data_IF_711619095161
#
_entry.id   IF_711619095161
#
_cell.length_a   1.000
_cell.length_b   1.000
_cell.length_c   1.000
_cell.angle_alpha   90.00
_cell.angle_beta   90.00
_cell.angle_gamma   90.00
#
_symmetry.space_group_name_H-M   'P 1'
#
loop_
_entity.id
_entity.type
_entity.pdbx_description
1 polymer ?
#
# COMPACT_ATOMS: atom_id res chain seq x y z
N UNK A 1 -12.10 -5.73 7.79
CA UNK A 1 -11.14 -5.99 8.59
C UNK A 1 -10.89 -5.53 10.05
N UNK A 2 -11.01 -5.92 11.13
CA UNK A 2 -10.94 -5.06 12.33
C UNK A 2 -9.47 -4.64 12.55
N UNK A 3 -9.30 -3.53 13.15
CA UNK A 3 -7.63 -2.98 13.79
C UNK A 3 -7.33 -4.14 14.51
N UNK A 4 -8.01 -4.71 15.38
CA UNK A 4 -6.84 -5.72 16.02
C UNK A 4 -6.44 -7.47 15.10
N UNK A 5 -6.86 -7.36 14.21
CA UNK A 5 -6.79 -7.86 13.22
C UNK A 5 -5.72 -7.96 12.54
N UNK A 6 -5.87 -6.42 12.00
CA UNK A 6 -4.83 -5.78 10.95
C UNK A 6 -3.35 -6.02 12.12
N UNK A 7 -3.53 -5.58 13.24
CA UNK A 7 -2.30 -5.39 14.35
C UNK A 7 -1.93 -6.93 14.29
N UNK A 8 -2.45 -8.03 14.43
CA UNK A 8 -2.13 -9.22 14.40
C UNK A 8 -1.28 -10.07 13.18
N UNK A 9 -1.97 -9.56 11.90
CA UNK A 9 -1.08 -9.82 10.63
C UNK A 9 -0.27 -8.83 10.66
N UNK A 10 0.19 -7.35 10.79
CA UNK A 10 1.37 -6.75 10.74
C UNK A 10 2.40 -7.04 11.66
N UNK A 11 2.13 -7.58 13.07
CA UNK A 11 2.88 -8.16 13.54
C UNK A 11 3.88 -9.59 13.10
N UNK A 12 3.53 -10.20 12.29
CA UNK A 12 3.86 -11.44 11.53
C UNK A 12 5.12 -10.60 10.45
N UNK A 13 4.94 -9.95 10.03
CA UNK A 13 5.58 -9.02 9.22
C UNK A 13 7.51 -8.76 9.91
N UNK A 14 8.24 -8.36 9.07
CA UNK A 14 9.91 -8.09 9.67
C UNK A 14 9.39 -6.59 9.74
N UNK A 15 10.00 -6.21 10.67
CA UNK A 15 10.14 -4.35 11.53
C UNK A 15 10.25 -3.92 9.70
N UNK A 16 11.54 -4.54 9.18
CA UNK A 16 12.06 -3.09 7.79
C UNK A 16 11.38 -3.71 6.82
N UNK A 17 9.98 -4.44 7.04
CA UNK A 17 9.34 -4.84 5.64
C UNK A 17 8.63 -3.40 5.32
N UNK A 18 8.49 -2.42 4.38
CA UNK A 18 7.66 -1.36 3.93
C UNK A 18 6.18 -1.77 3.94
N UNK A 19 5.22 -1.02 4.48
CA UNK A 19 3.63 -1.32 4.48
C UNK A 19 3.30 0.46 3.50
N UNK A 20 2.39 -0.28 2.60
CA UNK A 20 2.08 1.36 1.81
C UNK A 20 0.34 0.61 2.63
N UNK A 21 -0.39 2.32 2.28
CA UNK A 21 -1.75 2.24 2.57
C UNK A 21 -2.25 2.69 1.13
N UNK A 22 -3.47 2.09 0.68
CA UNK A 22 -3.63 2.51 -0.82
C UNK A 22 -5.36 2.99 -0.14
N UNK A 23 -6.05 3.43 -0.57
CA UNK A 23 -7.72 3.55 -0.33
C UNK A 23 -7.88 4.37 0.34
N UNK A 24 -7.26 4.65 1.45
CA UNK A 24 -7.51 5.04 2.78
C UNK A 24 -7.71 6.57 2.98
N UNK A 25 -8.83 7.25 2.53
CA UNK A 25 -8.91 8.46 2.21
C UNK A 25 -9.42 9.32 3.59
N UNK A 26 -10.65 8.99 3.77
CA UNK A 26 -11.40 9.65 4.87
C UNK A 26 -10.84 8.83 6.14
N UNK A 27 -10.11 8.27 6.88
CA UNK A 27 -9.70 7.71 8.47
C UNK A 27 -10.98 6.70 8.81
N UNK A 28 -11.98 6.53 7.63
CA UNK A 28 -13.41 5.34 8.44
C UNK A 28 -13.42 4.33 7.12
N UNK A 29 -12.38 4.20 6.45
CA UNK A 29 -12.56 3.12 5.27
C UNK A 29 -11.95 1.93 5.53
N UNK A 30 -13.36 1.45 5.63
CA UNK A 30 -12.69 -0.54 6.47
C UNK A 30 -11.37 -0.64 5.45
N UNK A 31 -10.74 -1.23 6.09
CA UNK A 31 -9.57 -2.18 5.60
C UNK A 31 -10.10 -3.40 5.16
N UNK A 32 -10.30 -3.39 3.70
CA UNK A 32 -10.36 -4.93 3.07
C UNK A 32 -9.48 -5.93 3.13
N UNK A 33 -8.15 -5.93 2.36
CA UNK A 33 -7.10 -6.75 2.44
C UNK A 33 -5.67 -6.10 2.68
N UNK A 34 -4.89 -7.10 2.98
CA UNK A 34 -3.23 -7.06 3.02
C UNK A 34 -2.91 -7.87 2.13
N UNK A 35 -2.25 -7.38 1.44
CA UNK A 35 -1.24 -7.96 -0.29
C UNK A 35 0.29 -7.94 0.17
N UNK A 36 0.81 -8.98 -0.48
CA UNK A 36 2.48 -8.86 -0.53
C UNK A 36 2.37 -8.23 -2.08
N UNK A 37 3.45 -7.30 -2.30
CA UNK A 37 3.75 -6.79 -3.20
C UNK A 37 4.58 -6.05 -4.12
N UNK A 38 4.87 -6.11 -5.28
CA UNK A 38 6.49 -5.17 -5.43
C UNK A 38 6.50 -3.88 -5.80
N UNK A 39 6.52 -2.96 -4.38
CA UNK A 39 6.59 -1.79 -5.38
C UNK A 39 7.66 -0.90 -5.71
N UNK A 40 7.34 0.38 -6.20
CA UNK A 40 8.75 1.24 -6.73
C UNK A 40 8.68 2.36 -6.09
N UNK A 41 9.82 3.01 -5.74
CA UNK A 41 9.57 4.42 -5.03
C UNK A 41 9.73 5.20 -6.45
N UNK A 42 8.33 6.30 -6.41
CA UNK A 42 8.14 7.51 -7.51
C UNK A 42 8.83 8.64 -7.28
N UNK A 43 10.04 8.51 -8.03
CA UNK A 43 10.99 9.90 -7.85
C UNK A 43 10.45 11.66 -7.68
N UNK A 44 9.17 11.29 -8.38
CA UNK A 44 8.55 12.45 -9.22
C UNK A 44 7.57 12.73 -8.02
N UNK A 45 7.01 12.01 -7.03
CA UNK A 45 6.05 11.75 -6.51
C UNK A 45 5.51 13.63 -5.96
N UNK A 46 4.78 14.64 -6.06
CA UNK A 46 4.33 15.38 -5.30
C UNK A 46 3.73 15.13 -3.40
N UNK A 47 4.08 16.02 -2.97
CA UNK A 47 3.07 15.46 -1.41
C UNK A 47 2.21 14.80 -0.98
N UNK A 48 1.07 14.58 -2.17
CA UNK A 48 0.05 14.07 -1.84
C UNK A 48 -0.04 12.78 -3.10
N UNK A 49 0.93 12.49 -3.85
CA UNK A 49 1.25 11.39 -4.89
C UNK A 49 1.80 10.23 -4.04
N UNK A 50 2.34 10.17 -2.80
CA UNK A 50 2.79 8.56 -2.21
C UNK A 50 4.08 9.14 -2.45
N UNK A 51 4.92 8.45 -2.12
CA UNK A 51 6.56 8.24 -2.37
C UNK A 51 7.07 6.71 -3.04
N UNK A 52 6.07 5.77 -2.63
CA UNK A 52 6.10 4.52 -3.56
C UNK A 52 4.80 3.92 -3.86
N UNK A 53 4.60 3.13 -5.26
CA UNK A 53 3.25 2.95 -6.42
C UNK A 53 3.60 1.49 -6.83
N UNK A 54 2.18 0.80 -6.66
CA UNK A 54 2.15 -0.37 -6.79
C UNK A 54 3.00 -0.89 -8.57
N UNK A 55 3.02 -1.96 -8.94
CA UNK A 55 3.55 -1.88 -10.59
C UNK A 55 2.53 -1.81 -11.66
N UNK A 56 1.08 -1.88 -11.26
CA UNK A 56 0.18 -1.90 -12.09
C UNK A 56 0.26 -0.23 -12.51
N UNK A 57 0.43 0.35 -11.70
CA UNK A 57 0.41 2.12 -12.25
C UNK A 57 1.73 2.13 -12.76
N UNK A 58 2.66 1.54 -13.07
CA UNK A 58 4.11 1.78 -13.55
C UNK A 58 4.11 1.00 -14.63
N UNK A 59 4.28 1.24 -15.89
CA UNK A 59 4.71 0.64 -17.20
C UNK A 59 6.54 0.73 -17.36
N UNK A 60 7.12 1.11 -16.51
CA UNK A 60 8.78 1.29 -16.70
C UNK A 60 9.43 0.30 -15.99
N UNK A 61 10.32 -0.26 -16.45
CA UNK A 61 10.77 -2.04 -16.01
C UNK A 61 12.37 -1.67 -15.70
N UNK A 62 12.69 -0.33 -15.61
CA UNK A 62 14.18 -0.14 -14.99
C UNK A 62 13.97 0.43 -13.60
N UNK A 63 13.06 -0.09 -12.58
CA UNK A 63 13.13 0.90 -11.09
C UNK A 63 13.17 -0.41 -10.38
N UNK A 64 13.87 -0.01 -9.03
CA UNK A 64 14.32 -1.05 -8.29
C UNK A 64 13.14 -1.31 -7.60
N UNK A 65 12.61 -2.73 -7.66
CA UNK A 65 11.38 -3.53 -7.10
C UNK A 65 11.94 -3.64 -5.76
N UNK A 66 10.89 -2.78 -4.63
CA UNK A 66 10.65 -3.17 -3.25
C UNK A 66 9.80 -4.30 -3.02
N UNK A 67 9.92 -5.23 -1.91
CA UNK A 67 9.06 -6.34 -1.63
C UNK A 67 8.12 -5.49 -0.42
N UNK A 68 6.77 -5.15 -0.33
CA UNK A 68 6.27 -4.35 0.80
C UNK A 68 4.73 -5.03 0.70
N UNK A 69 4.46 -4.77 1.62
CA UNK A 69 2.72 -5.31 2.43
C UNK A 69 1.85 -3.95 1.89
N UNK A 70 0.88 -4.26 1.15
CA UNK A 70 -0.39 -2.91 1.11
C UNK A 70 -1.21 -3.35 1.43
N UNK A 71 -1.72 -2.63 2.26
CA UNK A 71 -3.27 -2.63 3.04
C UNK A 71 -4.17 -1.70 2.28
N UNK A 72 -4.70 -2.47 1.36
CA UNK A 72 -6.39 -2.37 1.13
C UNK A 72 -7.42 -1.43 1.47
N UNK A 73 -7.90 -0.16 1.65
CA UNK A 73 -8.78 0.29 1.98
C UNK A 73 -10.08 -0.49 0.86
N UNK A 74 -11.30 0.16 1.11
CA UNK A 74 -12.52 0.44 0.47
C UNK A 74 -12.24 1.45 -0.64
N UNK A 75 -12.01 0.71 -1.90
CA UNK A 75 -12.21 1.57 -3.31
C UNK A 75 -13.69 1.63 -3.21
N UNK A 76 -13.84 3.20 -2.81
CA UNK A 76 -14.96 3.48 -3.06
C UNK A 76 -15.53 3.49 -4.82
N UNK A 77 -16.46 3.15 -5.14
CA UNK A 77 -16.96 2.76 -6.56
C UNK A 77 -16.47 4.05 -7.31
N UNK A 78 -15.42 3.65 -7.94
CA UNK A 78 -15.20 5.19 -8.91
C UNK A 78 -16.39 5.38 -9.95
N UNK A 79 -16.97 6.79 -9.41
CA UNK A 79 -17.86 7.43 -9.78
C UNK A 79 -17.25 7.83 -11.73
#
# INVERSE_FOLDING_TARGET
MTAEELIAQLRKLRPETPVLVEGYETGLDDIVELTPEKVVRYRHAQEWDGEYQTLDRFSNTDTKRLPAVVIHGRRGHRR
#
